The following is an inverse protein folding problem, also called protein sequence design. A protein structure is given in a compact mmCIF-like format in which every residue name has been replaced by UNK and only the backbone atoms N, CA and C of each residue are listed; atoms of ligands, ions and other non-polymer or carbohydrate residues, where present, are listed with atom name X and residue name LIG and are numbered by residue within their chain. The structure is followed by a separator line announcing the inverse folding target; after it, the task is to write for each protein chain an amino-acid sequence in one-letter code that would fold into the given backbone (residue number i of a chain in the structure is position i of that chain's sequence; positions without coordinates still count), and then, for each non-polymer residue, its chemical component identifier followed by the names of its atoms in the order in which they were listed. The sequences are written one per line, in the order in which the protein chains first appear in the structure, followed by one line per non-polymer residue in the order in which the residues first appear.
data_IF_417161883902
#
_entry.id   IF_417161883902
#
_cell.length_a   1.000
_cell.length_b   1.000
_cell.length_c   1.000
_cell.angle_alpha   90.00
_cell.angle_beta   90.00
_cell.angle_gamma   90.00
#
_symmetry.space_group_name_H-M   'P 1'
#
loop_
_entity.id
_entity.type
_entity.pdbx_description
1 polymer ?
#
# COMPACT_ATOMS: atom_id res chain seq x y z
N UNK A 1 1.46 11.72 -3.05
CA UNK A 1 0.70 10.61 -3.38
C UNK A 1 -0.94 11.37 -3.83
N UNK A 2 -1.15 12.88 -3.42
CA UNK A 2 -2.24 13.59 -3.86
C UNK A 2 -2.18 13.72 -5.74
N UNK A 3 -1.58 14.09 -6.08
CA UNK A 3 -1.55 14.50 -7.25
C UNK A 3 -2.23 12.96 -8.60
N UNK A 4 -1.38 12.06 -7.71
CA UNK A 4 -1.69 10.67 -8.24
C UNK A 4 -2.80 10.04 -8.25
N UNK A 5 -3.41 10.36 -7.05
CA UNK A 5 -4.91 10.14 -6.61
C UNK A 5 -5.94 10.81 -7.39
N UNK A 6 -5.70 12.22 -7.85
CA UNK A 6 -6.77 12.86 -8.25
C UNK A 6 -6.77 12.67 -10.07
N UNK A 7 -5.83 12.61 -10.74
CA UNK A 7 -5.28 11.83 -11.87
C UNK A 7 -5.77 10.43 -11.80
N UNK A 8 -5.72 9.59 -10.86
CA UNK A 8 -6.35 8.35 -11.12
C UNK A 8 -7.68 8.66 -11.13
N UNK A 9 -8.45 9.07 -9.98
CA UNK A 9 -10.30 9.57 -10.42
C UNK A 9 -10.51 9.92 -11.80
N UNK A 10 -9.59 10.67 -12.39
CA UNK A 10 -9.77 11.25 -14.15
C UNK A 10 -9.47 9.77 -15.32
N UNK A 11 -9.50 8.92 -14.03
CA UNK A 11 -9.35 7.21 -15.18
C UNK A 11 -7.82 7.19 -15.81
N UNK A 12 -6.89 8.22 -15.40
CA UNK A 12 -5.47 8.30 -15.57
C UNK A 12 -4.54 7.14 -15.78
N UNK A 13 -4.34 6.05 -16.79
CA UNK A 13 -3.62 4.71 -16.49
C UNK A 13 -2.43 4.43 -16.01
N UNK A 14 -1.91 5.78 -16.19
CA UNK A 14 -0.24 5.30 -15.87
C UNK A 14 -0.24 6.19 -13.71
N UNK A 15 -1.11 7.40 -13.76
CA UNK A 15 -1.54 7.01 -11.95
C UNK A 15 -1.71 5.98 -11.63
N UNK A 16 -3.03 5.15 -12.25
CA UNK A 16 -2.97 3.78 -11.49
C UNK A 16 -2.28 2.95 -11.31
N UNK A 17 -1.64 2.54 -12.53
CA UNK A 17 -0.28 1.93 -12.28
C UNK A 17 0.42 2.07 -11.08
N UNK A 18 1.24 3.56 -11.46
CA UNK A 18 1.66 4.26 -10.43
C UNK A 18 1.70 4.03 -8.69
N UNK A 19 0.19 3.87 -8.19
CA UNK A 19 -0.26 4.02 -7.06
C UNK A 19 -0.33 1.96 -6.52
N UNK A 20 -0.52 1.12 -7.96
CA UNK A 20 -0.56 -0.21 -7.76
C UNK A 20 0.80 -0.69 -7.55
N UNK A 21 2.00 -0.14 -8.34
CA UNK A 21 3.04 -0.57 -8.16
C UNK A 21 3.55 0.10 -6.35
N UNK A 22 3.44 1.41 -6.12
CA UNK A 22 3.65 1.30 -4.47
C UNK A 22 3.24 0.64 -3.52
N UNK A 23 1.78 0.23 -3.58
CA UNK A 23 1.25 -0.67 -2.67
C UNK A 23 1.48 -1.72 -3.11
N UNK A 24 2.10 -2.27 -3.79
CA UNK A 24 2.73 -3.75 -4.26
C UNK A 24 4.13 -3.41 -4.06
N UNK A 25 5.05 -2.57 -4.08
CA UNK A 25 6.25 -2.61 -3.16
C UNK A 25 6.32 -2.58 -1.90
N UNK A 26 5.21 -1.91 -0.98
CA UNK A 26 4.85 -1.94 0.04
C UNK A 26 4.78 -3.08 0.75
N UNK A 27 3.70 -3.89 0.16
CA UNK A 27 2.98 -5.00 0.35
C UNK A 27 4.41 -6.65 0.30
N UNK A 28 5.57 -6.02 -0.78
CA UNK A 28 6.33 -7.20 -0.93
C UNK A 28 7.62 -7.33 0.32
N UNK A 29 7.37 -5.88 0.57
CA UNK A 29 8.84 -5.51 1.85
C UNK A 29 7.92 -6.06 3.11
N UNK A 30 6.58 -6.12 3.23
CA UNK A 30 5.52 -6.64 4.62
C UNK A 30 5.89 -8.26 3.97
N UNK A 31 6.08 -8.87 3.32
CA UNK A 31 5.89 -10.01 3.27
C UNK A 31 7.01 -10.66 3.61
N UNK A 32 8.10 -10.21 3.03
CA UNK A 32 9.26 -10.31 3.16
C UNK A 32 10.00 -10.47 4.98
N UNK A 33 9.07 -9.25 5.50
CA UNK A 33 9.16 -9.24 6.97
C UNK A 33 8.51 -10.63 7.74
N UNK A 34 6.83 -10.34 7.12
CA UNK A 34 6.59 -11.60 7.92
C UNK A 34 7.10 -12.79 7.97
N UNK A 35 7.77 -12.93 6.53
CA UNK A 35 8.77 -15.13 7.06
C UNK A 35 9.84 -14.62 7.79
N UNK A 36 10.22 -13.54 8.18
CA UNK A 36 11.49 -13.32 8.94
C UNK A 36 10.88 -13.46 10.64
N UNK A 37 9.92 -12.58 10.91
CA UNK A 37 9.74 -12.49 12.29
C UNK A 37 9.02 -13.98 12.22
N UNK A 38 7.83 -14.83 11.77
CA UNK A 38 7.35 -15.59 12.05
C UNK A 38 5.80 -15.03 12.40
N UNK A 39 5.85 -14.51 13.50
CA UNK A 39 4.52 -13.90 14.21
C UNK A 39 4.56 -12.58 13.59
N UNK A 40 3.41 -11.82 13.30
CA UNK A 40 3.36 -10.24 12.85
C UNK A 40 1.93 -10.37 13.67
N UNK A 41 2.11 -10.08 15.20
CA UNK A 41 1.00 -9.22 15.72
C UNK A 41 -0.36 -8.12 15.32
N UNK A 42 0.56 -6.91 14.68
CA UNK A 42 0.42 -6.02 13.81
C UNK A 42 1.30 -5.28 12.96
N UNK A 43 0.71 -4.17 12.47
CA UNK A 43 1.14 -3.77 11.31
C UNK A 43 0.92 -2.42 11.23
N UNK A 44 1.40 -1.53 11.81
CA UNK A 44 1.33 -0.02 11.95
C UNK A 44 1.92 0.82 10.81
N UNK A 45 0.53 1.16 10.06
CA UNK A 45 1.21 2.79 9.26
C UNK A 45 1.64 4.08 10.25
N UNK A 46 1.97 4.54 9.31
CA UNK A 46 2.88 6.14 9.99
C UNK A 46 3.56 6.83 9.18
N UNK A 47 3.63 8.14 8.92
CA UNK A 47 3.95 9.28 8.35
C UNK A 47 2.98 9.46 7.39
N UNK A 48 3.23 10.80 6.57
CA UNK A 48 2.70 10.99 5.66
C UNK A 48 1.13 10.23 4.64
N UNK A 49 1.62 9.36 4.18
CA UNK A 49 1.39 8.46 3.51
C UNK A 49 0.10 7.30 4.22
N UNK A 50 1.24 6.69 5.38
CA UNK A 50 0.88 5.77 5.98
C UNK A 50 -0.54 6.33 6.94
N UNK A 51 -0.37 7.82 7.59
CA UNK A 51 -1.45 8.10 8.19
C UNK A 51 -3.01 8.75 7.37
N UNK A 52 -2.48 9.42 5.90
CA UNK A 52 -3.32 10.03 5.65
C UNK A 52 -4.16 9.63 4.66
N UNK A 53 -4.16 8.45 3.96
CA UNK A 53 -4.19 8.00 2.28
C UNK A 53 -4.48 6.27 3.07
N UNK A 54 -6.17 5.95 3.54
CA UNK A 54 -6.53 4.61 4.13
C UNK A 54 -6.64 3.95 2.35
N UNK A 55 -6.63 4.47 1.01
CA UNK A 55 -6.38 3.40 0.11
C UNK A 55 -5.50 2.86 -0.10
N UNK A 56 -4.32 3.32 -0.20
CA UNK A 56 -3.00 2.60 0.09
C UNK A 56 -3.24 1.87 1.04
N UNK A 57 -3.36 1.70 2.24
CA UNK A 57 -3.60 0.97 3.32
C UNK A 57 -4.37 -0.16 2.96
N UNK A 58 -5.03 -0.22 2.35
CA UNK A 58 -6.20 -1.14 1.86
C UNK A 58 -5.67 -1.91 0.87
N UNK A 59 -5.13 -1.12 -0.03
CA UNK A 59 -3.98 -2.09 -1.43
C UNK A 59 -3.36 -2.59 -1.04
N UNK A 60 -2.66 -2.10 0.35
CA UNK A 60 -1.50 -3.01 0.83
C UNK A 60 -2.28 -4.17 1.30
N UNK A 61 -3.05 -4.26 2.46
CA UNK A 61 -3.44 -5.09 3.63
C UNK A 61 -3.98 -6.05 2.38
N UNK A 62 -4.74 -5.92 1.33
CA UNK A 62 -5.55 -6.67 0.51
C UNK A 62 -4.23 -8.26 0.61
N UNK A 63 -5.11 -9.48 0.39
CA UNK A 63 -4.26 -10.37 0.56
C UNK A 63 -3.26 -11.00 1.36
N UNK A 64 -3.37 -10.00 2.85
CA UNK A 64 -2.02 -10.24 3.91
C UNK A 64 -2.79 -11.80 4.29
N UNK A 65 -3.76 -12.06 4.81
CA UNK A 65 -5.05 -12.73 5.34
C UNK A 65 -4.23 -14.07 5.58
N UNK A 66 -3.23 -14.17 5.06
CA UNK A 66 -2.30 -15.61 5.64
C UNK A 66 -2.41 -16.04 7.10
#
# INVERSE_FOLDING_TARGET
MRNIEARKQKGDKQAKLAFEMCAYRIKKYIGAYMVVLKKVDAILFTGGLGENYSALRESVCEGLEI
#
